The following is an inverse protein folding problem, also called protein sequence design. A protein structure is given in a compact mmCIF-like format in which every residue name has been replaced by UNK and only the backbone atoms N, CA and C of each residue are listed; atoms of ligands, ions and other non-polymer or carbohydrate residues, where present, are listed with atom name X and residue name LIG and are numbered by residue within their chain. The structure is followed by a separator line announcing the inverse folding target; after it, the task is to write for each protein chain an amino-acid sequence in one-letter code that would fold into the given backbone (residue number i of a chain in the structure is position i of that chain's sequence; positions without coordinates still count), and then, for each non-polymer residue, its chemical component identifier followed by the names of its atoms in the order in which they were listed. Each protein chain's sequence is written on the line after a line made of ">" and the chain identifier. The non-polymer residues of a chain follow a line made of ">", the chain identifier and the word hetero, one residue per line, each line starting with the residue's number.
data_IF_672656116043
#
_entry.id   IF_672656116043
#
_cell.length_a   1.000
_cell.length_b   1.000
_cell.length_c   1.000
_cell.angle_alpha   90.00
_cell.angle_beta   90.00
_cell.angle_gamma   90.00
#
_symmetry.space_group_name_H-M   'P 1'
#
loop_
_entity.id
_entity.type
_entity.pdbx_description
1 polymer ?
#
# COMPACT_ATOMS: atom_id res chain seq x y z
N UNK A 1 -17.21 1.73 -9.88
CA UNK A 1 -16.46 1.85 -9.47
C UNK A 1 -15.95 2.51 -7.85
N UNK A 2 -16.39 2.19 -6.38
CA UNK A 2 -15.88 3.06 -5.58
C UNK A 2 -14.73 2.04 -4.92
N UNK A 3 -13.31 3.45 -4.91
CA UNK A 3 -12.18 2.85 -3.93
C UNK A 3 -11.53 4.20 -3.28
N UNK A 4 -11.72 4.74 -1.63
CA UNK A 4 -11.37 5.78 -1.15
C UNK A 4 -10.32 5.45 -0.08
N UNK A 5 -9.11 6.18 0.35
CA UNK A 5 -8.25 6.00 1.49
C UNK A 5 -8.69 7.11 2.09
N UNK A 6 -9.04 7.22 3.53
CA UNK A 6 -9.44 8.43 4.40
C UNK A 6 -8.77 8.49 5.41
N UNK A 7 -8.23 9.50 5.87
CA UNK A 7 -8.14 10.07 7.37
C UNK A 7 -8.92 10.22 8.01
N UNK A 8 -9.74 9.53 9.25
CA UNK A 8 -10.65 10.02 10.32
C UNK A 8 -10.28 10.46 10.85
N UNK A 9 -10.63 11.22 11.82
CA UNK A 9 -10.42 11.93 12.82
C UNK A 9 -9.65 11.81 14.06
N UNK A 10 -9.16 10.49 13.96
CA UNK A 10 -8.24 9.92 15.23
C UNK A 10 -6.54 9.68 13.96
N UNK A 11 -7.10 10.37 12.72
CA UNK A 11 -5.83 10.48 12.44
C UNK A 11 -5.45 8.36 11.49
N UNK A 12 -6.45 7.61 11.81
CA UNK A 12 -6.30 6.60 11.05
C UNK A 12 -7.13 6.37 10.00
N UNK A 13 -6.29 5.40 8.88
CA UNK A 13 -6.70 5.53 7.22
C UNK A 13 -7.49 4.05 7.59
N UNK A 14 -8.91 4.79 6.98
CA UNK A 14 -10.18 3.71 6.28
C UNK A 14 -10.30 3.57 5.11
N UNK A 15 -10.35 2.14 4.91
CA UNK A 15 -10.49 1.92 3.20
C UNK A 15 -11.58 1.54 2.84
N UNK A 16 -12.58 1.88 2.06
CA UNK A 16 -14.31 2.40 1.25
C UNK A 16 -14.01 1.78 0.06
N UNK A 17 -14.67 0.73 -0.18
CA UNK A 17 -14.72 0.23 -1.32
C UNK A 17 -16.17 -0.60 -1.75
N UNK A 18 -16.71 -0.49 -2.80
CA UNK A 18 -17.80 -1.55 -3.49
C UNK A 18 -17.26 -3.38 -3.78
N UNK A 19 -17.77 -3.92 -4.43
CA UNK A 19 -17.17 -4.92 -4.97
C UNK A 19 -16.21 -4.70 -6.40
N UNK A 20 -16.63 -3.60 -7.38
CA UNK A 20 -15.64 -3.48 -8.16
C UNK A 20 -14.32 -2.70 -7.52
N UNK A 21 -14.19 -1.86 -6.60
CA UNK A 21 -12.97 -1.10 -6.18
C UNK A 21 -12.48 -2.05 -5.18
N UNK A 22 -12.54 -3.22 -4.56
CA UNK A 22 -12.07 -4.62 -3.92
C UNK A 22 -11.15 -5.20 -4.91
N UNK A 23 -11.95 -5.44 -6.01
CA UNK A 23 -10.92 -6.09 -7.50
C UNK A 23 -10.38 -5.10 -8.14
N UNK A 24 -10.24 -3.85 -8.01
CA UNK A 24 -9.06 -3.05 -8.59
C UNK A 24 -8.36 -2.81 -7.70
N UNK A 25 -8.60 -2.74 -6.67
CA UNK A 25 -7.58 -2.84 -4.99
C UNK A 25 -6.42 -4.40 -5.45
N UNK A 26 -6.87 -5.29 -5.59
CA UNK A 26 -6.15 -6.79 -5.75
C UNK A 26 -5.44 -6.31 -7.14
N UNK A 27 -6.10 -5.69 -8.18
CA UNK A 27 -5.39 -6.28 -9.28
C UNK A 27 -4.08 -5.19 -9.18
N UNK A 28 -4.26 -3.97 -8.30
CA UNK A 28 -2.93 -3.13 -8.32
C UNK A 28 -2.47 -3.84 -7.08
N UNK A 29 -2.62 -4.93 -6.10
CA UNK A 29 -1.52 -5.70 -5.51
C UNK A 29 -0.63 -6.31 -6.81
N UNK A 30 -1.69 -7.24 -7.64
CA UNK A 30 -1.00 -8.02 -8.28
C UNK A 30 -0.12 -7.80 -9.47
N UNK A 31 -0.14 -6.19 -9.57
CA UNK A 31 0.60 -5.72 -10.35
C UNK A 31 2.08 -5.67 -10.04
N UNK A 32 2.08 -5.43 -8.74
CA UNK A 32 3.64 -5.59 -7.94
C UNK A 32 3.99 -7.22 -7.96
N UNK A 33 5.27 -7.37 -8.91
CA UNK A 33 6.05 -8.28 -9.34
C UNK A 33 7.36 -8.62 -8.49
N UNK A 34 7.54 -9.99 -7.75
CA UNK A 34 8.66 -9.69 -7.36
C UNK A 34 9.60 -10.36 -8.18
N UNK A 35 9.77 -9.47 -9.36
CA UNK A 35 10.83 -9.77 -10.10
C UNK A 35 12.27 -8.69 -9.54
N UNK A 36 12.51 -8.46 -10.82
CA UNK A 36 14.02 -7.45 -11.09
C UNK A 36 14.41 -6.71 -9.96
N UNK A 37 13.36 -5.81 -9.56
CA UNK A 37 14.17 -4.72 -8.40
C UNK A 37 14.14 -5.00 -6.74
N UNK A 38 14.63 -3.87 -6.00
CA UNK A 38 14.72 -4.47 -4.66
C UNK A 38 13.68 -4.23 -3.94
N UNK A 39 12.83 -3.50 -4.47
CA UNK A 39 11.76 -2.85 -4.16
C UNK A 39 10.63 -2.32 -5.34
N UNK A 40 9.53 -2.85 -5.39
CA UNK A 40 8.76 -2.38 -6.43
C UNK A 40 7.30 -1.35 -5.66
N UNK A 41 6.82 -0.37 -7.15
CA UNK A 41 5.82 0.48 -6.63
C UNK A 41 4.86 0.77 -7.21
N UNK A 42 3.51 1.16 -6.71
CA UNK A 42 2.75 1.30 -7.63
C UNK A 42 1.68 2.79 -6.47
N UNK A 43 0.65 3.24 -7.81
CA UNK A 43 0.62 4.72 -7.28
C UNK A 43 -0.92 4.35 -7.50
N UNK A 44 -2.09 4.44 -6.68
CA UNK A 44 -3.17 5.01 -6.64
C UNK A 44 -3.27 6.15 -6.46
N UNK A 45 -4.03 7.05 -7.79
CA UNK A 45 -4.17 8.13 -7.60
C UNK A 45 -5.68 8.75 -7.98
N UNK A 46 -6.64 9.69 -6.89
CA UNK A 46 -7.79 9.68 -7.54
C UNK A 46 -7.58 11.08 -8.80
N UNK A 47 -9.15 11.29 -9.45
CA UNK A 47 -8.72 12.00 -10.60
C UNK A 47 -8.52 13.17 -10.49
N UNK A 48 -8.27 14.19 -9.23
CA UNK A 48 -7.79 15.65 -8.74
C UNK A 48 -6.50 15.12 -9.08
N UNK A 49 -5.82 14.00 -8.97
CA UNK A 49 -4.21 14.09 -9.17
C UNK A 49 -4.02 13.64 -10.13
N UNK A 50 -5.06 13.34 -10.82
CA UNK A 50 -4.52 12.94 -12.38
C UNK A 50 -4.26 10.93 -12.78
N UNK A 51 -5.09 10.32 -11.81
CA UNK A 51 -4.98 9.14 -11.64
C UNK A 51 -6.74 8.42 -11.72
N UNK A 52 -6.65 7.15 -11.93
CA UNK A 52 -8.15 6.76 -11.82
C UNK A 52 -8.48 5.54 -11.55
N UNK A 53 -7.49 5.03 -10.40
CA UNK A 53 -7.59 3.81 -9.32
C UNK A 53 -7.96 4.18 -8.41
N UNK A 54 -8.62 5.51 -7.58
CA UNK A 54 -9.38 6.10 -6.82
C UNK A 54 -10.39 6.65 -7.00
N UNK A 55 -11.15 6.76 -6.26
CA UNK A 55 -12.54 7.88 -6.64
C UNK A 55 -12.51 9.33 -5.73
N UNK A 56 -12.95 10.53 -6.13
CA UNK A 56 -12.99 11.67 -5.30
C UNK A 56 -14.15 11.42 -4.32
N UNK A 57 -15.03 10.67 -4.29
CA UNK A 57 -16.00 10.65 -3.82
C UNK A 57 -15.85 10.26 -2.01
N UNK A 58 -15.97 11.31 -0.99
CA UNK A 58 -15.73 11.05 0.37
C UNK A 58 -16.51 10.01 0.85
N UNK A 59 -16.36 9.20 1.61
CA UNK A 59 -17.35 8.27 2.14
C UNK A 59 -18.02 8.81 3.37
N UNK A 60 -17.21 9.36 3.92
CA UNK A 60 -17.42 9.59 5.11
C UNK A 60 -16.90 11.51 5.56
N UNK A 61 -17.82 12.19 5.60
CA UNK A 61 -18.12 13.41 5.94
C UNK A 61 -17.14 14.33 6.95
N UNK A 62 -17.05 13.45 7.78
CA UNK A 62 -15.66 13.78 8.96
C UNK A 62 -14.82 13.15 8.12
N UNK A 63 -14.11 12.38 7.20
CA UNK A 63 -12.73 12.11 7.00
C UNK A 63 -12.08 13.17 6.29
N UNK A 64 -10.76 13.01 6.14
CA UNK A 64 -9.71 13.80 4.51
C UNK A 64 -9.79 12.98 4.29
N UNK A 65 -10.26 12.92 2.45
CA UNK A 65 -9.61 12.00 1.30
C UNK A 65 -8.04 12.01 1.36
N UNK A 66 -7.14 10.71 1.01
CA UNK A 66 -5.50 10.91 0.58
C UNK A 66 -6.26 10.64 -0.78
N UNK A 67 -5.42 11.69 -1.54
CA UNK A 67 -5.41 12.25 -3.43
C UNK A 67 -4.64 10.56 -3.50
N UNK A 68 -3.91 10.58 -2.79
CA UNK A 68 -2.76 9.20 -3.90
C UNK A 68 -2.00 8.27 -2.35
N UNK A 69 -2.02 7.19 -2.80
CA UNK A 69 -1.45 5.47 -2.09
C UNK A 69 -0.44 5.61 -2.99
N UNK A 70 0.28 5.39 -2.03
CA UNK A 70 1.95 4.43 -2.73
C UNK A 70 2.06 3.11 -2.21
N UNK A 71 1.75 1.87 -2.54
CA UNK A 71 2.01 0.74 -2.34
C UNK A 71 3.15 0.33 -2.38
N UNK A 72 4.09 -0.45 -1.87
CA UNK A 72 5.29 -1.31 -1.60
C UNK A 72 4.96 -2.47 -1.93
N UNK A 73 5.95 -3.61 -2.86
CA UNK A 73 6.55 -4.74 -2.27
C UNK A 73 8.00 -4.33 -2.28
N UNK A 74 8.31 -5.05 -1.02
CA UNK A 74 9.69 -4.90 -0.56
C UNK A 74 10.04 -6.66 -0.55
N UNK A 75 11.88 -6.68 -1.44
CA UNK A 75 11.80 -8.12 -1.12
C UNK A 75 12.96 -8.53 0.07
N UNK A 76 12.38 -10.15 1.03
CA UNK A 76 12.83 -10.37 1.86
C UNK A 76 14.62 -10.45 1.86
N UNK A 77 15.11 -9.99 0.54
CA UNK A 77 16.80 -9.89 1.47
C UNK A 77 17.13 -8.97 2.74
N UNK A 78 15.84 -8.62 2.83
CA UNK A 78 16.21 -7.08 3.88
C UNK A 78 16.20 -8.15 5.49
N UNK A 79 15.83 -9.13 5.78
CA UNK A 79 14.92 -9.43 6.99
C UNK A 79 16.10 -11.14 7.40
N UNK A 80 16.96 -11.34 6.90
CA UNK A 80 17.81 -12.54 6.91
C UNK A 80 19.31 -12.10 7.97
N UNK A 81 19.32 -10.35 7.85
CA UNK A 81 20.71 -10.17 8.45
C UNK A 81 20.92 -10.25 9.97
N UNK A 82 19.47 -10.40 10.62
CA UNK A 82 19.33 -10.21 12.49
C UNK A 82 19.57 -11.46 12.87
N UNK A 83 19.32 -12.48 12.29
CA UNK A 83 19.86 -14.13 12.66
C UNK A 83 21.37 -14.50 12.50
N UNK A 84 21.98 -14.32 12.07
CA UNK A 84 23.59 -14.10 11.49
C UNK A 84 24.32 -13.72 12.33
N UNK A 85 24.10 -12.84 13.85
CA UNK A 85 24.74 -11.97 14.61
C UNK A 85 25.16 -12.96 15.69
N UNK A 86 24.22 -13.91 16.07
CA UNK A 86 24.40 -14.45 17.34
C UNK A 86 25.12 -16.00 17.73
N UNK A 87 25.37 -16.26 16.70
CA UNK A 87 26.15 -17.24 15.91
C UNK A 87 27.69 -17.78 16.28
N UNK A 88 28.28 -16.69 16.64
CA UNK A 88 29.72 -16.77 16.54
C UNK A 88 30.67 -16.14 17.75
N UNK A 89 30.09 -16.38 18.42
CA UNK A 89 31.19 -16.63 20.00
C UNK A 89 31.33 -17.67 21.10
N UNK A 90 31.39 -19.23 20.01
CA UNK A 90 32.26 -20.09 21.04
C UNK A 90 33.52 -20.53 20.10
N UNK A 91 34.59 -20.11 21.64
CA UNK A 91 35.84 -20.95 21.64
C UNK A 91 36.18 -21.95 21.33
N UNK A 92 37.16 -22.34 20.68
CA UNK A 92 38.16 -23.52 20.85
C UNK A 92 39.31 -23.16 20.53
#
# INVERSE_FOLDING_TARGET
>A
MLLTFEYNTKGVVEIFMDKEGRRSLIESLERLSPGETKMDHDHLMTPAWAGAELTDEVQNAENQLINMVTVFLVRDELNNDSEMRDGQFRAS
#
